data_IF_953962673213
#
_entry.id   IF_953962673213
#
_cell.length_a   1.000
_cell.length_b   1.000
_cell.length_c   1.000
_cell.angle_alpha   90.00
_cell.angle_beta   90.00
_cell.angle_gamma   90.00
#
_symmetry.space_group_name_H-M   'P 1'
#
loop_
_entity.id
_entity.type
_entity.pdbx_description
1 polymer ?
#
# COMPACT_ATOMS: atom_id res chain seq x y z
N UNK A 1 6.04 -22.34 0.16
CA UNK A 1 6.82 -21.63 0.69
C UNK A 1 7.50 -21.26 0.36
N UNK A 2 8.00 -19.79 -0.65
CA UNK A 2 9.06 -19.43 -1.35
C UNK A 2 9.96 -19.06 -0.65
N UNK A 3 11.06 -19.52 -1.20
CA UNK A 3 12.37 -18.82 -0.69
C UNK A 3 12.71 -17.88 0.49
N UNK A 4 11.34 -16.65 -0.29
CA UNK A 4 11.65 -14.90 0.12
C UNK A 4 10.83 -14.70 1.55
N UNK A 5 10.08 -15.81 1.25
CA UNK A 5 9.06 -16.29 2.76
C UNK A 5 9.91 -16.40 4.00
N UNK A 6 10.88 -17.29 3.78
CA UNK A 6 11.05 -18.13 4.48
C UNK A 6 11.98 -17.17 5.00
N UNK A 7 13.23 -16.50 4.20
CA UNK A 7 14.42 -15.65 4.65
C UNK A 7 13.93 -14.74 5.56
N UNK A 8 12.16 -14.01 5.13
CA UNK A 8 11.91 -13.16 5.99
C UNK A 8 11.47 -13.20 7.09
N UNK A 9 10.43 -14.70 7.51
CA UNK A 9 10.35 -15.38 8.44
C UNK A 9 11.88 -15.63 9.22
N UNK A 10 12.66 -15.60 9.11
CA UNK A 10 14.16 -16.12 9.81
C UNK A 10 14.43 -14.95 9.99
N UNK A 11 14.30 -13.79 9.31
CA UNK A 11 14.69 -12.60 9.48
C UNK A 11 14.29 -11.61 10.79
N UNK A 12 12.85 -11.89 10.94
CA UNK A 12 11.87 -11.48 11.47
C UNK A 12 12.40 -11.88 13.31
N UNK A 13 13.18 -13.02 13.49
CA UNK A 13 13.20 -13.77 14.80
C UNK A 13 14.46 -13.02 15.10
N UNK A 14 15.39 -12.31 14.14
CA UNK A 14 16.68 -11.68 15.15
C UNK A 14 16.59 -10.58 15.30
N UNK A 15 16.69 -10.63 16.46
CA UNK A 15 16.72 -8.94 17.82
C UNK A 15 16.76 -7.95 17.06
N UNK A 16 18.13 -7.97 16.20
CA UNK A 16 18.36 -6.40 15.51
C UNK A 16 17.79 -5.66 14.83
N UNK A 17 16.76 -6.69 14.11
CA UNK A 17 15.81 -5.49 13.17
C UNK A 17 14.66 -5.17 13.89
N UNK A 18 14.31 -4.90 15.23
CA UNK A 18 13.51 -3.74 15.72
C UNK A 18 13.00 -2.27 15.05
N UNK A 19 13.59 -1.72 14.08
CA UNK A 19 13.70 -0.58 13.30
C UNK A 19 13.24 -0.70 12.01
N UNK A 20 13.23 -1.80 11.63
CA UNK A 20 12.94 -2.61 10.06
C UNK A 20 11.58 -3.10 9.63
N UNK A 21 11.24 -2.66 9.04
CA UNK A 21 9.86 -3.04 7.89
C UNK A 21 10.10 -3.87 7.31
N UNK A 22 9.69 -5.22 6.61
CA UNK A 22 9.67 -6.32 5.84
C UNK A 22 8.85 -5.97 4.92
N UNK A 23 8.35 -5.67 3.65
CA UNK A 23 7.47 -5.55 2.91
C UNK A 23 8.01 -6.55 1.34
N UNK A 24 6.93 -7.11 0.74
CA UNK A 24 7.60 -8.19 -0.68
C UNK A 24 6.52 -7.39 -1.59
N UNK A 25 7.26 -6.27 -2.52
CA UNK A 25 6.31 -5.43 -3.15
C UNK A 25 6.02 -6.77 -4.77
N UNK A 26 6.98 -7.63 -5.11
CA UNK A 26 6.98 -8.74 -5.44
C UNK A 26 7.37 -10.15 -5.38
N UNK A 27 6.28 -11.18 -5.98
CA UNK A 27 6.91 -12.85 -4.95
C UNK A 27 8.14 -12.76 -5.20
N UNK A 28 9.02 -12.26 -5.26
CA UNK A 28 10.73 -12.29 -5.37
C UNK A 28 11.88 -10.95 -5.10
N UNK A 29 10.97 -9.90 -4.54
CA UNK A 29 11.93 -8.84 -4.03
C UNK A 29 10.74 -8.87 -2.24
N UNK A 30 12.27 -8.58 -1.79
CA UNK A 30 12.16 -8.83 -0.32
C UNK A 30 12.57 -7.34 0.50
N UNK A 31 11.97 -6.31 0.29
CA UNK A 31 12.37 -4.80 0.37
C UNK A 31 12.48 -4.52 2.44
N UNK A 32 13.39 -3.96 2.83
CA UNK A 32 14.03 -3.25 3.60
C UNK A 32 13.98 -1.74 4.23
N UNK A 33 13.28 -1.51 5.01
CA UNK A 33 13.02 0.21 5.23
C UNK A 33 12.73 0.65 6.88
N UNK A 34 13.06 1.59 6.98
CA UNK A 34 12.88 2.55 8.54
C UNK A 34 11.67 1.68 8.92
N UNK A 35 11.48 1.50 9.76
CA UNK A 35 9.48 1.06 10.25
C UNK A 35 8.98 2.44 10.08
N UNK A 36 9.85 4.22 10.23
CA UNK A 36 9.04 5.06 10.84
C UNK A 36 8.56 5.15 8.99
N UNK A 37 9.35 4.67 8.21
CA UNK A 37 8.93 4.71 6.50
C UNK A 37 7.64 4.15 6.31
N UNK A 38 6.98 4.74 5.21
CA UNK A 38 5.48 4.47 4.70
C UNK A 38 4.98 5.35 3.45
N UNK A 39 4.22 4.54 2.82
CA UNK A 39 3.30 5.39 1.66
C UNK A 39 2.60 6.38 2.58
N UNK A 40 1.92 5.81 3.80
CA UNK A 40 0.84 6.86 4.50
C UNK A 40 1.91 8.07 4.97
N UNK A 41 3.32 7.76 5.30
CA UNK A 41 3.89 8.57 5.94
C UNK A 41 4.45 9.61 5.13
N UNK A 42 4.47 8.93 3.85
CA UNK A 42 5.20 10.05 2.85
C UNK A 42 4.22 11.18 2.43
N UNK A 43 2.62 10.24 2.38
CA UNK A 43 1.26 11.32 1.97
C UNK A 43 1.28 12.18 3.19
N UNK A 44 1.24 12.05 3.97
CA UNK A 44 1.47 12.93 5.93
C UNK A 44 2.22 13.71 5.68
N UNK A 45 3.27 13.63 5.09
CA UNK A 45 4.73 14.85 4.86
C UNK A 45 4.07 15.80 3.59
N UNK A 46 3.47 15.17 2.58
CA UNK A 46 2.91 15.99 1.52
C UNK A 46 2.07 17.45 1.76
N UNK A 47 0.87 16.41 2.65
CA UNK A 47 -0.33 16.71 3.25
C UNK A 47 0.11 18.00 4.15
N UNK A 48 1.55 17.92 4.88
CA UNK A 48 1.60 19.35 5.59
C UNK A 48 2.45 20.38 5.18
N UNK A 49 3.10 19.84 4.00
CA UNK A 49 3.98 20.56 2.59
C UNK A 49 3.15 21.59 2.05
N UNK A 50 1.84 21.01 1.56
CA UNK A 50 0.90 21.68 0.32
C UNK A 50 -0.53 22.07 1.31
N UNK A 51 -0.76 21.71 2.59
CA UNK A 51 -1.42 21.80 3.39
C UNK A 51 -3.06 21.08 3.51
N UNK A 52 -2.67 19.99 2.68
CA UNK A 52 -4.08 19.17 2.95
C UNK A 52 -4.10 17.88 4.03
N UNK A 53 -5.64 17.68 4.05
CA UNK A 53 -5.57 16.48 5.06
C UNK A 53 -5.59 15.21 4.58
N UNK A 54 -6.02 14.33 5.53
CA UNK A 54 -6.58 12.79 5.04
C UNK A 54 -7.48 12.64 3.95
N UNK A 55 -8.37 13.78 4.85
CA UNK A 55 -9.88 13.41 4.62
C UNK A 55 -10.06 14.18 3.04
N UNK A 56 -8.92 14.60 2.57
CA UNK A 56 -9.12 15.04 1.01
C UNK A 56 -8.07 14.36 0.31
N UNK A 57 -7.87 13.43 0.35
CA UNK A 57 -7.12 12.36 -0.46
C UNK A 57 -8.15 10.80 -1.28
N UNK A 58 -7.41 10.38 -2.02
CA UNK A 58 -8.05 9.14 -2.64
C UNK A 58 -6.54 8.33 -2.53
N UNK A 59 -6.70 7.30 -1.90
CA UNK A 59 -5.25 6.17 -2.28
C UNK A 59 -5.86 4.95 -3.24
N UNK A 60 -5.20 4.63 -4.20
CA UNK A 60 -5.04 3.55 -5.33
C UNK A 60 -4.12 2.88 -5.04
N UNK A 61 -4.27 1.26 -5.03
CA UNK A 61 -3.13 0.33 -4.79
C UNK A 61 -3.24 -0.70 -5.17
N UNK A 62 -2.47 -1.88 -5.42
CA UNK A 62 -2.33 -2.77 -6.20
C UNK A 62 -1.97 -4.12 -5.10
N UNK A 63 -0.66 -3.70 -4.16
CA UNK A 63 0.21 -4.12 -3.35
C UNK A 63 -0.05 -4.29 -1.95
N UNK A 64 0.69 -5.14 -1.55
CA UNK A 64 1.26 -5.32 0.29
C UNK A 64 1.67 -3.69 0.76
N UNK A 65 2.46 -2.91 -0.37
CA UNK A 65 3.33 -2.25 0.20
C UNK A 65 2.46 -0.72 0.25
N UNK A 66 1.27 -0.90 -0.14
CA UNK A 66 0.29 -0.10 -0.93
C UNK A 66 -0.47 -0.06 0.44
N UNK A 67 -0.79 -0.87 1.38
CA UNK A 67 -1.66 -0.84 2.55
C UNK A 67 -1.75 -0.15 3.46
N UNK A 68 -0.75 0.63 3.85
CA UNK A 68 -0.61 2.08 4.71
C UNK A 68 -1.35 2.94 4.27
N UNK A 69 -1.21 3.26 2.95
CA UNK A 69 -1.78 4.52 2.63
C UNK A 69 -3.30 3.82 1.99
N UNK A 70 -3.79 3.26 1.66
CA UNK A 70 -4.85 2.51 1.26
C UNK A 70 -5.95 3.22 2.75
N UNK A 71 -5.50 2.48 3.71
CA UNK A 71 -5.64 2.13 5.21
C UNK A 71 -6.03 3.78 5.63
N UNK A 72 -4.84 4.90 5.23
CA UNK A 72 -4.76 5.91 5.95
C UNK A 72 -5.62 7.46 4.80
N UNK A 73 -6.08 7.35 3.91
CA UNK A 73 -6.95 7.79 2.87
C UNK A 73 -8.20 8.27 3.15
N UNK A 74 -8.84 9.28 3.13
CA UNK A 74 -9.98 9.13 3.50
C UNK A 74 -10.97 7.99 2.70
N UNK A 75 -10.55 7.66 1.29
CA UNK A 75 -10.76 6.80 0.24
C UNK A 75 -9.84 6.01 -0.33
N UNK A 76 -9.80 5.08 0.23
CA UNK A 76 -8.68 3.51 0.22
C UNK A 76 -9.09 3.12 -0.88
N UNK A 77 -8.31 2.64 -1.81
CA UNK A 77 -9.15 1.90 -3.26
C UNK A 77 -7.95 1.19 -3.24
N UNK A 78 -8.43 -0.08 -3.59
CA UNK A 78 -7.51 -1.79 -4.27
C UNK A 78 -8.01 -1.76 -5.53
N UNK A 79 -6.90 -1.84 -6.49
CA UNK A 79 -7.14 -2.55 -8.13
C UNK A 79 -7.75 -3.86 -7.88
N UNK A 80 -8.69 -4.51 -8.68
CA UNK A 80 -9.26 -5.80 -8.96
C UNK A 80 -7.78 -6.37 -8.93
N UNK A 81 -6.75 -6.20 -9.51
CA UNK A 81 -5.76 -7.80 -9.45
C UNK A 81 -5.00 -7.74 -7.92
N UNK A 82 -5.21 -6.82 -7.21
CA UNK A 82 -5.01 -6.43 -5.83
C UNK A 82 -4.98 -7.85 -5.19
N UNK A 83 -4.31 -8.52 -3.86
CA UNK A 83 -4.21 -9.43 -3.30
C UNK A 83 -5.11 -9.48 -2.20
N UNK A 84 -6.02 -10.63 -1.67
CA UNK A 84 -7.62 -10.41 -0.93
C UNK A 84 -7.00 -9.40 0.34
N UNK A 85 -6.08 -9.67 1.12
CA UNK A 85 -5.46 -9.14 2.04
C UNK A 85 -5.40 -7.24 1.88
N UNK A 86 -5.36 -6.84 0.86
CA UNK A 86 -5.12 -5.72 0.10
C UNK A 86 -6.65 -4.82 0.17
N UNK A 87 -7.52 -6.21 -0.86
CA UNK A 87 -9.18 -5.73 -1.13
C UNK A 87 -9.61 -5.37 0.61
N UNK A 88 -9.17 -6.32 1.12
CA UNK A 88 -10.33 -6.49 2.69
C UNK A 88 -10.29 -4.67 3.35
N UNK A 89 -9.00 -4.32 3.16
CA UNK A 89 -8.16 -2.97 3.64
C UNK A 89 -8.72 -2.06 2.88
N UNK A 90 -9.57 -1.99 1.77
CA UNK A 90 -9.74 -0.78 0.63
C UNK A 90 -11.62 -0.73 1.07
N UNK A 91 -11.97 1.02 0.96
CA UNK A 91 -13.04 1.07 1.16
C UNK A 91 -13.91 0.99 -0.54
N UNK A 92 -13.28 0.42 -1.57
CA UNK A 92 -13.49 0.55 -3.31
C UNK A 92 -12.49 -0.36 -3.95
N UNK A 93 -12.91 -1.56 -4.45
CA UNK A 93 -12.11 -2.11 -5.24
C UNK A 93 -12.53 -2.41 -6.68
N UNK A 94 -11.79 -2.13 -7.80
CA UNK A 94 -11.67 -1.19 -8.90
C UNK A 94 -12.67 -2.51 -9.33
N UNK A 95 -13.68 -2.47 -10.71
CA UNK A 95 -14.30 -3.34 -11.98
C UNK A 95 -12.58 -3.75 -12.67
N UNK A 96 -12.14 -3.18 -12.98
CA UNK A 96 -10.63 -2.92 -13.51
C UNK A 96 -9.52 -3.11 -12.99
N UNK A 97 -8.45 -4.12 -13.77
CA UNK A 97 -7.55 -4.41 -13.03
C UNK A 97 -6.35 -3.05 -14.20
N UNK A 98 -5.20 -2.74 -13.15
CA UNK A 98 -4.23 -1.79 -13.21
C UNK A 98 -3.45 -1.76 -14.90
N UNK A 99 -3.75 -3.05 -15.21
CA UNK A 99 -3.47 -2.54 -16.90
C UNK A 99 -5.01 -2.57 -17.81
N UNK A 100 -5.94 -2.01 -17.32
CA UNK A 100 -7.60 -2.19 -17.88
C UNK A 100 -7.84 -1.13 -17.68
N UNK A 101 -6.86 0.26 -16.96
CA UNK A 101 -7.20 1.47 -16.56
C UNK A 101 -8.18 1.80 -15.90
N UNK A 102 -8.23 1.13 -14.57
CA UNK A 102 -8.90 0.77 -13.06
C UNK A 102 -8.30 2.09 -12.29
N UNK A 103 -7.94 3.01 -12.59
CA UNK A 103 -7.06 4.36 -12.00
C UNK A 103 -8.04 5.30 -12.79
N UNK A 104 -8.28 5.06 -13.84
CA UNK A 104 -9.11 6.01 -15.01
C UNK A 104 -10.46 5.58 -14.14
N UNK A 105 -10.87 4.40 -13.73
CA UNK A 105 -12.23 4.40 -13.14
C UNK A 105 -12.70 5.11 -12.15
N UNK A 106 -11.72 5.29 -11.06
CA UNK A 106 -12.00 5.69 -9.89
C UNK A 106 -12.16 7.44 -9.78
N UNK A 107 -11.33 7.81 -10.88
CA UNK A 107 -11.70 9.36 -11.44
C UNK A 107 -12.47 9.66 -12.18
N UNK A 108 -12.87 8.51 -13.02
CA UNK A 108 -14.67 8.69 -13.48
C UNK A 108 -15.30 8.82 -12.04
N UNK A 109 -15.08 8.17 -11.05
CA UNK A 109 -16.35 7.63 -10.39
C UNK A 109 -16.57 8.66 -8.92
N UNK A 110 -15.32 9.39 -8.54
CA UNK A 110 -15.05 9.53 -7.73
C UNK A 110 -14.37 11.76 -7.93
N UNK A 111 -13.77 11.76 -8.65
CA UNK A 111 -13.45 13.06 -9.04
C UNK A 111 -13.93 13.76 -10.36
N UNK A 112 -14.38 13.13 -11.12
CA UNK A 112 -14.78 13.77 -12.07
C UNK A 112 -16.33 13.56 -12.34
#
# INVERSE_FOLDING_TARGET
VSQIQQIEKELRKTAHFHNVTFCTSKPFYLEFFNSKVSKAAAIDCIGKLYNFTPAETIAIGDGFNDLSMIRYAALGVAMANAPDGVKESADYITARTNNEDGVAEVLEKFVL
#
